data_IF_874341620375
#
_entry.id   IF_874341620375
#
_cell.length_a   1.000
_cell.length_b   1.000
_cell.length_c   1.000
_cell.angle_alpha   90.00
_cell.angle_beta   90.00
_cell.angle_gamma   90.00
#
_symmetry.space_group_name_H-M   'P 1'
#
loop_
_entity.id
_entity.type
_entity.pdbx_description
1 polymer ?
#
# COMPACT_ATOMS: atom_id res chain seq x y z
N UNK A 1 2.02 -1.25 -27.61
CA UNK A 1 0.68 -0.84 -26.64
C UNK A 1 0.54 -1.57 -25.86
N UNK A 2 1.07 -2.76 -24.98
CA UNK A 2 -0.29 -3.51 -24.91
C UNK A 2 -0.17 -3.68 -22.37
N UNK A 3 0.62 -3.28 -22.04
CA UNK A 3 1.20 -3.01 -20.67
C UNK A 3 1.54 -1.69 -20.41
N UNK A 4 0.84 -0.56 -21.06
CA UNK A 4 0.79 0.68 -20.16
C UNK A 4 -0.13 0.90 -18.86
N UNK A 5 0.19 -0.26 -17.88
CA UNK A 5 -0.45 -0.01 -16.63
C UNK A 5 -0.01 1.93 -16.26
N UNK A 6 -1.59 2.37 -15.82
CA UNK A 6 -2.02 4.15 -15.47
C UNK A 6 -1.42 4.23 -13.86
N UNK A 7 -0.65 2.91 -13.37
CA UNK A 7 -0.26 3.34 -11.87
C UNK A 7 0.03 1.89 -10.98
N UNK A 8 1.52 2.12 -10.57
CA UNK A 8 1.61 0.33 -9.81
C UNK A 8 0.28 0.37 -9.09
N UNK A 9 0.32 -0.73 -8.41
CA UNK A 9 -0.30 -1.23 -7.40
C UNK A 9 0.56 -1.86 -6.10
N UNK A 10 0.48 -1.47 -5.52
CA UNK A 10 0.87 -1.86 -3.59
C UNK A 10 -0.09 -2.70 -2.69
N UNK A 11 -0.34 -3.89 -2.46
CA UNK A 11 -0.97 -4.32 -1.86
C UNK A 11 -0.14 -5.10 -0.59
N UNK A 12 -1.38 -5.56 0.56
CA UNK A 12 -1.21 -6.00 1.69
C UNK A 12 -1.47 -8.08 1.34
N UNK A 13 -0.54 -8.78 1.57
CA UNK A 13 -0.93 -10.03 1.86
C UNK A 13 -1.40 -10.40 3.17
N UNK A 14 -1.94 -12.24 3.03
CA UNK A 14 -2.83 -12.33 3.83
C UNK A 14 -1.53 -12.36 5.58
N UNK A 15 -1.00 -12.17 5.44
CA UNK A 15 0.35 -12.33 6.85
C UNK A 15 0.34 -10.62 7.37
N UNK A 16 -0.26 -9.65 6.69
CA UNK A 16 -0.07 -8.06 7.07
C UNK A 16 -0.72 -8.09 8.18
N UNK A 17 -0.01 -7.50 9.50
CA UNK A 17 -0.65 -6.84 10.64
C UNK A 17 -1.17 -5.70 10.60
N UNK A 18 -2.36 -5.65 10.08
CA UNK A 18 -3.18 -4.43 9.74
C UNK A 18 -4.46 -4.68 10.34
N UNK A 19 -5.06 -5.79 10.50
CA UNK A 19 -6.35 -5.99 10.83
C UNK A 19 -6.48 -5.65 12.18
N UNK A 20 -5.88 -4.69 13.16
CA UNK A 20 -6.03 -4.03 14.43
C UNK A 20 -7.36 -3.18 13.80
N UNK A 21 -8.64 -3.11 13.77
CA UNK A 21 -9.56 -2.50 13.73
C UNK A 21 -11.16 -2.66 12.88
N UNK A 22 -11.61 -2.18 12.65
CA UNK A 22 -13.07 -2.18 12.78
C UNK A 22 -12.78 -2.50 10.73
N UNK A 23 -11.30 -1.64 10.04
CA UNK A 23 -11.46 -1.45 8.61
C UNK A 23 -9.79 -1.05 8.47
N UNK A 24 -9.03 -1.75 7.47
CA UNK A 24 -7.83 -1.33 6.86
C UNK A 24 -7.58 -1.39 5.19
N UNK A 25 -6.83 -0.64 4.81
CA UNK A 25 -5.84 -0.32 3.35
C UNK A 25 -5.46 -1.90 3.21
N UNK A 26 -6.17 -2.37 1.94
CA UNK A 26 -5.49 -3.65 1.69
C UNK A 26 -4.49 -3.54 0.84
N UNK A 27 -5.44 -2.85 -0.47
CA UNK A 27 -4.34 -2.18 -1.37
C UNK A 27 -4.46 -0.51 -2.26
N UNK A 28 -3.34 -0.13 -2.97
CA UNK A 28 -3.29 0.98 -3.22
C UNK A 28 -2.80 0.92 -4.78
N UNK A 29 -3.50 2.24 -5.45
CA UNK A 29 -2.99 2.30 -6.96
C UNK A 29 -2.13 3.55 -6.63
N UNK A 30 -0.86 3.75 -6.82
CA UNK A 30 0.02 4.71 -7.27
C UNK A 30 0.75 5.38 -8.61
N UNK A 31 -0.23 6.16 -9.18
CA UNK A 31 0.35 6.70 -10.25
C UNK A 31 0.98 7.99 -10.18
N UNK A 32 2.05 8.30 -8.79
CA UNK A 32 2.79 8.62 -8.32
C UNK A 32 3.15 8.39 -6.97
N UNK A 33 4.72 8.77 -6.65
CA UNK A 33 4.81 8.57 -5.23
C UNK A 33 5.25 10.09 -4.50
N UNK A 34 4.54 10.57 -4.22
CA UNK A 34 5.40 11.81 -3.50
C UNK A 34 6.04 11.52 -1.95
N UNK A 35 6.87 12.54 -1.52
CA UNK A 35 7.44 12.32 0.27
C UNK A 35 6.29 12.17 0.87
N UNK A 36 5.08 12.55 0.85
CA UNK A 36 3.88 12.57 2.11
C UNK A 36 3.40 11.04 1.71
N UNK A 37 3.49 10.63 0.80
CA UNK A 37 2.59 9.12 0.16
C UNK A 37 3.82 8.17 0.86
N UNK A 38 4.96 8.51 0.61
CA UNK A 38 6.30 7.54 0.93
C UNK A 38 5.92 7.37 2.63
N UNK A 39 6.05 8.48 3.32
CA UNK A 39 5.83 8.61 4.90
C UNK A 39 4.33 7.62 5.31
N UNK A 40 3.54 7.96 4.56
CA UNK A 40 2.05 7.13 4.87
C UNK A 40 2.12 5.18 4.32
N UNK A 41 2.71 5.43 3.27
CA UNK A 41 3.47 3.28 3.08
C UNK A 41 4.15 3.48 3.81
N UNK A 42 5.45 3.92 4.19
CA UNK A 42 6.41 3.24 5.39
C UNK A 42 5.49 3.09 6.71
N UNK A 43 4.97 3.58 7.13
CA UNK A 43 4.17 3.61 8.33
C UNK A 43 2.96 2.58 8.15
N UNK A 44 3.21 2.16 7.25
CA UNK A 44 1.84 1.15 6.98
C UNK A 44 2.46 -0.66 6.39
N UNK A 45 3.71 -0.24 5.89
CA UNK A 45 4.30 -1.14 5.67
C UNK A 45 5.42 -1.76 6.86
N UNK A 46 5.65 -0.69 7.87
CA UNK A 46 6.04 -0.72 9.02
C UNK A 46 4.91 -2.24 10.22
N UNK A 47 3.50 -1.28 10.19
CA UNK A 47 2.81 -1.78 10.53
C UNK A 47 2.16 -3.43 10.45
N UNK A 48 2.33 -2.93 8.82
CA UNK A 48 2.09 -4.82 8.48
C UNK A 48 3.00 -6.09 8.46
N UNK A 49 4.18 -5.24 8.35
CA UNK A 49 6.00 -6.46 8.81
C UNK A 49 5.75 -7.03 10.54
N UNK A 50 5.05 -5.68 11.11
CA UNK A 50 4.70 -6.58 12.84
C UNK A 50 6.08 -5.75 13.65
#
# INVERSE_FOLDING_TARGET
DKFKSRYATLGFGDKARLDEGSMWPTEYALTQLTPADEERLRALITKAAG
#
